data_IF_068707657790
#
_entry.id   IF_068707657790
#
_cell.length_a   1.000
_cell.length_b   1.000
_cell.length_c   1.000
_cell.angle_alpha   90.00
_cell.angle_beta   90.00
_cell.angle_gamma   90.00
#
_symmetry.space_group_name_H-M   'P 1'
#
loop_
_entity.id
_entity.type
_entity.pdbx_description
1 polymer ?
#
# COMPACT_ATOMS: atom_id res chain seq x y z
N UNK A 1 14.63 -14.43 -14.50
CA UNK A 1 14.67 -13.69 -13.65
C UNK A 1 14.30 -12.07 -14.35
N UNK A 2 13.19 -11.74 -14.10
CA UNK A 2 13.25 -10.25 -14.80
C UNK A 2 12.98 -9.22 -13.73
N UNK A 3 14.27 -8.33 -13.41
CA UNK A 3 14.10 -7.32 -12.94
C UNK A 3 13.22 -5.94 -13.42
N UNK A 4 12.12 -5.70 -13.30
CA UNK A 4 11.39 -4.85 -13.29
C UNK A 4 12.15 -3.20 -12.33
N UNK A 5 12.33 -2.46 -13.26
CA UNK A 5 13.12 -1.09 -12.25
C UNK A 5 11.36 -0.42 -11.80
N UNK A 6 10.03 -0.80 -12.45
CA UNK A 6 9.21 0.05 -11.74
C UNK A 6 9.18 -0.21 -10.38
N UNK A 7 9.40 -1.70 -9.76
CA UNK A 7 8.96 -1.84 -8.43
C UNK A 7 10.26 -1.58 -7.35
N UNK A 8 11.37 -1.73 -8.10
CA UNK A 8 12.09 -0.28 -7.40
C UNK A 8 11.67 0.43 -6.86
N UNK A 9 11.27 1.23 -8.10
CA UNK A 9 11.09 2.87 -7.98
C UNK A 9 9.58 3.26 -7.13
N UNK A 10 8.47 2.09 -6.94
CA UNK A 10 8.10 2.04 -5.89
C UNK A 10 8.03 1.49 -4.67
N UNK A 11 9.18 0.82 -4.35
CA UNK A 11 9.53 0.07 -2.75
C UNK A 11 9.87 1.81 -2.78
N UNK A 12 11.38 2.01 -3.41
CA UNK A 12 11.87 3.34 -2.79
C UNK A 12 10.28 4.23 -2.30
N UNK A 13 9.55 5.17 -3.40
CA UNK A 13 8.59 5.88 -3.20
C UNK A 13 7.61 6.11 -1.89
N UNK A 14 7.28 3.96 -1.67
CA UNK A 14 6.46 3.89 -0.53
C UNK A 14 7.50 4.05 0.72
N UNK A 15 8.68 3.90 0.77
CA UNK A 15 9.67 3.57 2.02
C UNK A 15 10.00 5.19 1.95
N UNK A 16 9.92 5.95 1.30
CA UNK A 16 9.99 7.19 1.23
C UNK A 16 9.09 7.90 2.32
N UNK A 17 7.79 7.40 1.85
CA UNK A 17 6.17 7.93 2.43
C UNK A 17 6.70 7.84 4.00
N UNK A 18 6.63 6.43 3.62
CA UNK A 18 6.66 6.18 5.39
C UNK A 18 7.63 6.30 6.36
N UNK A 19 8.79 7.13 5.71
CA UNK A 19 9.56 7.54 6.27
C UNK A 19 9.57 8.49 7.04
N UNK A 20 9.00 9.47 5.83
CA UNK A 20 8.01 11.17 6.04
C UNK A 20 7.44 11.24 7.30
N UNK A 21 6.60 10.42 6.81
CA UNK A 21 5.26 10.06 8.23
C UNK A 21 6.04 9.77 9.09
N UNK A 22 7.14 8.96 9.30
CA UNK A 22 7.18 8.37 10.40
C UNK A 22 8.27 9.50 11.58
N UNK A 23 8.86 10.52 10.74
CA UNK A 23 9.61 11.67 11.08
C UNK A 23 9.03 12.66 12.04
N UNK A 24 7.55 12.95 10.84
CA UNK A 24 6.89 13.97 10.95
C UNK A 24 5.71 13.78 12.13
N UNK A 25 5.24 12.34 12.88
CA UNK A 25 4.82 11.90 13.82
C UNK A 25 5.93 12.00 14.97
N UNK A 26 6.81 11.80 14.65
CA UNK A 26 8.08 11.63 16.03
C UNK A 26 8.06 13.09 16.18
N UNK A 27 8.31 13.79 15.34
CA UNK A 27 8.47 15.02 16.24
C UNK A 27 7.16 15.95 16.45
N UNK A 28 5.78 15.39 16.12
CA UNK A 28 4.63 16.28 16.86
C UNK A 28 4.12 15.60 18.27
N UNK A 29 4.19 16.09 19.19
CA UNK A 29 4.01 15.44 20.48
C UNK A 29 1.95 15.15 20.61
N UNK A 30 1.32 15.69 20.08
CA UNK A 30 -0.42 15.77 20.16
C UNK A 30 -0.71 14.56 18.77
N UNK A 31 -1.48 13.82 20.11
CA UNK A 31 -1.75 12.29 19.39
C UNK A 31 -3.10 12.56 18.25
N UNK A 32 -3.41 13.93 18.74
CA UNK A 32 -4.58 14.01 17.09
C UNK A 32 -3.72 14.59 15.84
N UNK A 33 -2.79 15.04 15.88
CA UNK A 33 -2.07 15.83 14.94
C UNK A 33 -1.42 14.87 14.26
N UNK A 34 -0.61 14.09 14.99
CA UNK A 34 -0.22 12.63 14.00
C UNK A 34 -1.45 11.78 13.15
N UNK A 35 -2.80 11.55 13.46
CA UNK A 35 -3.22 10.78 12.92
C UNK A 35 -3.31 10.60 11.41
N UNK A 36 -3.21 12.24 10.79
CA UNK A 36 -3.53 12.54 9.33
C UNK A 36 -2.09 11.65 8.97
N UNK A 37 -0.92 11.84 9.38
CA UNK A 37 0.39 10.81 8.71
C UNK A 37 0.26 9.52 9.04
N UNK A 38 -0.35 8.88 9.67
CA UNK A 38 -0.61 7.57 10.08
C UNK A 38 -1.69 6.92 8.97
N UNK A 39 -2.33 7.78 8.68
CA UNK A 39 -3.18 7.66 7.37
C UNK A 39 -3.10 7.56 6.10
N UNK A 40 -2.36 8.55 6.00
CA UNK A 40 -1.66 8.45 4.49
C UNK A 40 -0.07 7.43 4.67
N UNK A 41 0.29 7.10 5.53
CA UNK A 41 1.23 5.60 5.48
C UNK A 41 0.33 4.52 5.17
N UNK A 42 -1.06 4.30 5.85
CA UNK A 42 -1.66 3.13 5.88
C UNK A 42 -2.42 3.17 4.57
N UNK A 43 -2.55 4.42 3.99
CA UNK A 43 -3.34 4.44 2.78
C UNK A 43 -2.49 4.16 1.66
N UNK A 44 -1.57 4.55 1.44
CA UNK A 44 -0.43 4.79 0.24
C UNK A 44 -0.04 2.87 0.39
N UNK A 45 0.49 2.18 1.58
CA UNK A 45 0.74 0.85 1.72
C UNK A 45 -0.57 -0.02 1.19
N UNK A 46 -1.45 -0.08 1.97
CA UNK A 46 -2.39 -0.51 1.49
C UNK A 46 -3.10 -0.87 -0.09
N UNK A 47 -2.92 1.00 -0.51
CA UNK A 47 -3.44 0.91 -2.44
C UNK A 47 -2.72 0.40 -2.98
N UNK A 48 -0.83 -0.04 -2.64
CA UNK A 48 -0.18 -0.93 -2.89
C UNK A 48 -0.68 -2.09 -3.06
N UNK A 49 -1.10 -3.22 -2.04
CA UNK A 49 -1.27 -4.10 -1.77
C UNK A 49 -2.63 -4.15 -2.96
N UNK A 50 -3.71 -3.43 -2.56
CA UNK A 50 -4.64 -3.41 -3.41
C UNK A 50 -4.56 -3.94 -4.99
N UNK A 51 -3.55 -2.93 -5.46
CA UNK A 51 -3.33 -2.37 -6.62
C UNK A 51 -2.64 -3.75 -8.13
N UNK A 52 -1.70 -4.51 -6.58
CA UNK A 52 -0.37 -5.41 -6.98
C UNK A 52 -1.27 -6.62 -6.85
N UNK A 53 -1.86 -6.70 -5.72
CA UNK A 53 -2.38 -8.42 -5.03
C UNK A 53 -3.57 -8.32 -5.25
N UNK A 54 -4.84 -7.31 -5.39
CA UNK A 54 -6.21 -7.97 -5.52
C UNK A 54 -6.59 -7.32 -6.80
N UNK A 55 -6.06 -6.46 -7.43
CA UNK A 55 -6.81 -5.71 -8.34
C UNK A 55 -7.31 -6.99 -9.64
N UNK A 56 -6.33 -7.70 -10.04
CA UNK A 56 -7.27 -8.81 -11.34
C UNK A 56 -8.30 -9.67 -10.53
N UNK A 57 -7.87 -10.38 -9.23
CA UNK A 57 -9.29 -10.68 -8.44
C UNK A 57 -10.65 -10.00 -8.32
N UNK A 58 -10.26 -8.57 -8.05
CA UNK A 58 -11.47 -7.63 -8.13
C UNK A 58 -12.07 -7.48 -9.73
N UNK A 59 -11.41 -6.97 -10.51
CA UNK A 59 -11.68 -7.49 -12.05
C UNK A 59 -12.68 -7.90 -11.99
N UNK A 60 -11.47 -9.38 -12.13
CA UNK A 60 -12.48 -11.12 -12.43
C UNK A 60 -14.10 -11.05 -11.71
N UNK A 61 -14.09 -10.44 -10.21
CA UNK A 61 -15.32 -10.61 -9.83
C UNK A 61 -16.19 -9.12 -10.45
N UNK A 62 -15.54 -8.29 -10.69
CA UNK A 62 -16.63 -7.15 -11.19
C UNK A 62 -16.83 -7.35 -12.86
N UNK A 63 -15.85 -7.93 -13.71
CA UNK A 63 -16.23 -8.63 -14.46
C UNK A 63 -17.45 -9.53 -14.78
N UNK A 64 -17.42 -10.52 -13.70
CA UNK A 64 -18.96 -11.31 -13.45
C UNK A 64 -20.06 -10.88 -12.84
N UNK A 65 -19.72 -9.69 -11.98
CA UNK A 65 -21.25 -9.31 -11.76
C UNK A 65 -21.64 -8.14 -13.50
N UNK A 66 -20.71 -7.71 -13.69
CA UNK A 66 -21.06 -6.81 -14.75
C UNK A 66 -21.92 -7.82 -16.51
N UNK A 67 -21.23 -8.76 -16.21
CA UNK A 67 -21.70 -10.10 -17.49
C UNK A 67 -23.05 -10.38 -16.95
N UNK A 68 -23.44 -10.92 -15.79
CA UNK A 68 -24.50 -11.01 -14.97
C UNK A 68 -25.75 -9.97 -15.51
N UNK A 69 -25.53 -8.47 -15.98
CA UNK A 69 -26.21 -7.51 -16.04
C UNK A 69 -26.49 -7.22 -17.51
N UNK A 70 -25.53 -8.27 -18.32
CA UNK A 70 -25.26 -8.13 -19.92
C UNK A 70 -24.42 -6.40 -20.31
N UNK A 71 -23.51 -6.45 -18.89
CA UNK A 71 -22.98 -5.20 -19.84
C UNK A 71 -21.69 -5.45 -20.22
N UNK A 72 -20.49 -4.67 -21.15
CA UNK A 72 -20.37 -5.35 -21.58
C UNK A 72 -18.78 -4.31 -21.11
N UNK A 73 -18.16 -5.16 -20.47
CA UNK A 73 -16.68 -4.64 -19.18
C UNK A 73 -15.75 -5.20 -19.73
N UNK A 74 -14.78 -4.61 -20.49
CA UNK A 74 -13.73 -4.71 -21.12
C UNK A 74 -12.06 -4.28 -20.38
N UNK A 75 -12.10 -4.40 -19.11
CA UNK A 75 -10.74 -3.87 -17.89
C UNK A 75 -9.67 -4.76 -18.09
N UNK A 76 -8.54 -4.56 -19.05
CA UNK A 76 -7.28 -5.57 -19.20
C UNK A 76 -6.92 -5.79 -17.59
N UNK A 77 -6.67 -7.42 -17.87
CA UNK A 77 -5.63 -7.43 -16.43
C UNK A 77 -4.31 -7.12 -16.54
N UNK A 78 -3.97 -6.90 -15.00
CA UNK A 78 -2.82 -6.19 -14.26
C UNK A 78 -1.95 -7.17 -14.10
N UNK A 79 -1.58 -7.76 -15.41
CA UNK A 79 -0.31 -9.62 -15.26
C UNK A 79 0.70 -8.44 -14.83
N UNK A 80 1.17 -7.95 -13.78
CA UNK A 80 2.42 -7.58 -13.42
C UNK A 80 2.76 -8.39 -12.55
N UNK A 81 3.85 -9.32 -12.73
CA UNK A 81 4.85 -10.41 -11.82
C UNK A 81 4.93 -9.57 -10.29
N UNK A 82 4.27 -10.04 -9.17
CA UNK A 82 4.32 -9.22 -8.63
C UNK A 82 5.85 -9.67 -7.74
N UNK A 83 6.62 -8.62 -6.89
CA UNK A 83 7.92 -9.38 -6.18
C UNK A 83 7.36 -10.64 -5.07
N UNK A 84 8.09 -11.59 -5.08
CA UNK A 84 7.77 -12.70 -3.91
C UNK A 84 8.28 -12.04 -2.67
N UNK A 85 6.78 -11.29 -1.74
CA UNK A 85 7.18 -10.51 -0.64
C UNK A 85 6.55 -9.77 -0.52
N UNK A 86 5.95 -8.64 -0.95
CA UNK A 86 5.24 -7.47 -1.08
C UNK A 86 4.88 -7.33 0.30
N UNK A 87 3.79 -8.51 0.16
CA UNK A 87 2.96 -8.60 1.32
C UNK A 87 3.35 -8.09 2.87
N UNK A 88 4.77 -9.45 2.56
CA UNK A 88 5.15 -9.15 3.98
C UNK A 88 6.07 -7.65 4.35
N UNK A 89 6.47 -7.30 3.23
CA UNK A 89 6.54 -5.88 3.25
C UNK A 89 5.71 -4.92 3.93
N UNK A 90 4.48 -4.98 3.21
CA UNK A 90 3.43 -3.89 3.76
C UNK A 90 3.16 -4.44 4.59
N UNK A 91 2.67 -5.05 5.37
CA UNK A 91 2.68 -5.73 6.75
C UNK A 91 3.51 -4.96 8.16
N UNK A 92 5.15 -5.67 7.81
CA UNK A 92 6.20 -4.83 8.55
C UNK A 92 6.06 -3.24 8.49
N UNK A 93 5.69 -3.01 7.40
CA UNK A 93 6.08 -1.24 7.17
C UNK A 93 4.38 -0.57 7.61
N UNK A 94 3.72 -1.52 7.55
CA UNK A 94 2.11 -1.02 8.53
C UNK A 94 2.52 -1.06 9.77
N UNK A 95 2.69 -2.04 10.60
CA UNK A 95 2.95 -2.51 11.80
C UNK A 95 3.97 -1.24 12.24
N UNK A 96 5.08 -0.76 11.99
CA UNK A 96 6.16 -0.13 12.05
C UNK A 96 5.11 1.28 12.19
N UNK A 97 4.38 1.76 11.18
CA UNK A 97 3.60 3.10 11.17
C UNK A 97 2.64 3.12 12.07
N UNK A 98 2.37 2.17 12.74
CA UNK A 98 0.98 1.69 13.63
C UNK A 98 2.00 2.09 15.16
N UNK A 99 2.63 1.40 15.13
CA UNK A 99 3.65 1.66 16.32
C UNK A 99 4.23 3.06 16.75
N UNK A 100 5.06 3.67 15.40
CA UNK A 100 5.37 4.74 15.78
C UNK A 100 4.09 5.98 16.09
N UNK A 101 3.03 5.93 16.00
CA UNK A 101 1.77 6.39 16.11
C UNK A 101 0.99 6.36 17.71
N UNK A 102 1.06 4.56 17.98
CA UNK A 102 1.29 4.44 19.53
C UNK A 102 2.47 5.44 20.84
N UNK A 103 3.33 4.90 19.80
CA UNK A 103 4.56 6.14 20.81
C UNK A 103 5.67 4.36 21.10
N UNK A 104 5.08 3.37 20.72
CA UNK A 104 5.60 2.03 21.29
C UNK A 104 7.02 1.79 20.74
N UNK A 105 7.44 2.94 19.62
CA UNK A 105 8.48 2.33 18.55
C UNK A 105 9.09 4.26 18.44
N UNK A 106 10.53 4.31 18.39
CA UNK A 106 10.65 5.88 17.71
C UNK A 106 10.77 5.71 16.34
N UNK A 107 10.71 6.76 15.45
CA UNK A 107 10.95 6.38 14.01
C UNK A 107 12.26 6.48 13.85
N UNK A 108 12.91 5.26 13.17
CA UNK A 108 13.92 5.16 12.58
C UNK A 108 14.01 5.23 11.15
#
# INVERSE_FOLDING_TARGET
MSWKPEYAFLIVASTAIDYYSGMRMSAITDKKKRRPFLMLSIFTNLSLLLLFKYFNFFNESARAVFDSFNIFYNVPEFNMFLPVGISFYTFQTLSYSIDVYRGTTKAE
#
